data_IF_885367690441
#
_entry.id   IF_885367690441
#
_cell.length_a   1.000
_cell.length_b   1.000
_cell.length_c   1.000
_cell.angle_alpha   90.00
_cell.angle_beta   90.00
_cell.angle_gamma   90.00
#
_symmetry.space_group_name_H-M   'P 1'
#
loop_
_entity.id
_entity.type
_entity.pdbx_description
1 polymer ?
#
# COMPACT_ATOMS: atom_id res chain seq x y z
N UNK A 1 -13.81 5.92 -14.07
CA UNK A 1 -12.89 4.60 -13.47
C UNK A 1 -13.49 3.33 -13.65
N UNK A 2 -13.29 2.22 -14.77
CA UNK A 2 -13.97 1.11 -14.90
C UNK A 2 -13.77 0.50 -13.39
N UNK A 3 -14.58 -0.70 -12.97
CA UNK A 3 -14.66 -1.41 -12.00
C UNK A 3 -13.63 -2.19 -11.63
N UNK A 4 -13.00 -2.85 -12.95
CA UNK A 4 -11.89 -3.39 -13.17
C UNK A 4 -10.66 -2.93 -12.53
N UNK A 5 -10.66 -1.45 -12.74
CA UNK A 5 -9.38 -0.87 -11.99
C UNK A 5 -9.69 -0.68 -10.57
N UNK A 6 -10.26 -0.39 -10.45
CA UNK A 6 -10.36 -1.11 -8.80
C UNK A 6 -9.50 -2.39 -8.01
N UNK A 7 -9.47 -3.73 -8.97
CA UNK A 7 -9.31 -4.61 -8.52
C UNK A 7 -8.07 -5.44 -9.36
N UNK A 8 -7.15 -4.49 -10.66
CA UNK A 8 -5.86 -4.74 -11.28
C UNK A 8 -5.09 -4.85 -10.73
N UNK A 9 -4.71 -4.60 -8.78
CA UNK A 9 -3.75 -4.60 -8.21
C UNK A 9 -3.62 -6.16 -7.58
N UNK A 10 -4.94 -6.83 -7.61
CA UNK A 10 -5.17 -8.12 -7.29
C UNK A 10 -4.86 -9.10 -8.41
N UNK A 11 -5.11 -8.54 -9.85
CA UNK A 11 -5.09 -9.35 -10.56
C UNK A 11 -3.38 -9.49 -11.21
N UNK A 12 -2.60 -8.67 -10.48
CA UNK A 12 -1.31 -8.39 -11.17
C UNK A 12 -0.59 -9.17 -10.06
N UNK A 13 -1.05 -8.95 -8.49
CA UNK A 13 -0.27 -9.72 -7.74
C UNK A 13 -0.55 -11.36 -8.20
N UNK A 14 -2.05 -11.79 -8.43
CA UNK A 14 -2.00 -13.00 -8.81
C UNK A 14 -0.99 -13.64 -9.84
N UNK A 15 -0.89 -12.53 -11.16
CA UNK A 15 0.24 -12.84 -11.85
C UNK A 15 1.85 -13.03 -11.65
N UNK A 16 1.94 -12.35 -10.50
CA UNK A 16 3.53 -12.80 -10.15
C UNK A 16 3.72 -13.74 -8.86
N UNK A 17 2.42 -14.03 -8.74
CA UNK A 17 2.41 -15.07 -7.39
C UNK A 17 2.35 -16.34 -7.79
N UNK A 18 2.15 -16.60 -9.39
CA UNK A 18 1.23 -17.81 -9.81
C UNK A 18 2.59 -18.81 -10.07
N UNK A 19 3.77 -18.53 -10.79
CA UNK A 19 4.90 -19.45 -10.44
C UNK A 19 5.59 -19.88 -9.22
N UNK A 20 5.54 -19.01 -8.27
CA UNK A 20 5.62 -19.60 -6.52
C UNK A 20 4.97 -20.16 -5.93
N UNK A 21 3.63 -19.63 -5.87
CA UNK A 21 2.53 -20.08 -4.89
C UNK A 21 1.21 -20.28 -5.30
N UNK A 22 0.64 -21.20 -6.69
CA UNK A 22 -0.62 -20.71 -7.00
C UNK A 22 -1.81 -21.10 -6.31
N UNK A 23 -1.22 -21.86 -4.93
CA UNK A 23 -2.80 -21.27 -3.95
C UNK A 23 -2.87 -20.31 -4.18
N UNK A 24 -1.89 -19.22 -4.20
CA UNK A 24 -2.26 -17.44 -3.30
C UNK A 24 -2.79 -17.22 -4.88
N UNK A 25 -2.39 -17.23 -5.95
CA UNK A 25 -3.01 -16.46 -7.49
C UNK A 25 -4.34 -16.95 -7.39
N UNK A 26 -4.73 -18.33 -7.35
CA UNK A 26 -5.97 -18.68 -7.01
C UNK A 26 -6.93 -17.88 -6.62
N UNK A 27 -6.56 -17.48 -5.09
CA UNK A 27 -7.60 -17.00 -4.14
C UNK A 27 -7.78 -15.18 -4.37
N UNK A 28 -6.55 -15.34 -5.20
CA UNK A 28 -6.90 -13.52 -5.72
C UNK A 28 -7.65 -13.60 -6.46
N UNK A 29 -7.38 -14.23 -7.57
CA UNK A 29 -8.42 -14.71 -9.01
C UNK A 29 -10.24 -14.60 -8.40
N UNK A 30 -10.03 -15.68 -7.37
CA UNK A 30 -11.42 -15.97 -6.75
C UNK A 30 -12.06 -14.79 -6.09
N UNK A 31 -11.12 -14.19 -5.56
CA UNK A 31 -11.66 -12.71 -5.14
C UNK A 31 -12.26 -11.66 -5.82
N UNK A 32 -11.53 -11.60 -6.97
CA UNK A 32 -11.59 -10.70 -7.94
C UNK A 32 -13.24 -11.27 -8.57
N UNK A 33 -13.34 -12.36 -9.02
CA UNK A 33 -14.10 -13.10 -9.30
C UNK A 33 -15.67 -12.62 -8.56
N UNK A 34 -15.12 -13.14 -6.82
CA UNK A 34 -16.35 -12.88 -6.25
C UNK A 34 -17.12 -11.33 -6.41
N UNK A 35 -16.03 -10.26 -6.35
CA UNK A 35 -16.46 -8.65 -6.52
C UNK A 35 -17.21 -8.21 -7.94
N UNK A 36 -16.66 -9.03 -8.69
CA UNK A 36 -17.23 -8.77 -10.25
C UNK A 36 -18.37 -9.61 -10.36
N UNK A 37 -18.50 -10.62 -9.68
CA UNK A 37 -20.05 -11.48 -9.35
C UNK A 37 -21.20 -10.57 -8.60
N UNK A 38 -20.69 -10.05 -7.62
CA UNK A 38 -21.57 -9.10 -6.99
C UNK A 38 -21.96 -8.37 -8.23
N UNK A 39 -21.64 -7.19 -8.46
CA UNK A 39 -21.66 -6.14 -9.38
C UNK A 39 -22.05 -6.68 -10.67
N UNK A 40 -22.22 -7.83 -10.95
CA UNK A 40 -22.96 -8.01 -12.39
C UNK A 40 -24.13 -8.64 -11.98
N UNK A 41 -24.26 -8.82 -10.89
CA UNK A 41 -26.02 -9.33 -10.55
C UNK A 41 -26.32 -7.97 -10.38
N UNK A 42 -26.09 -6.96 -10.07
CA UNK A 42 -26.90 -5.43 -9.92
C UNK A 42 -27.19 -5.05 -12.02
N UNK A 43 -25.55 -5.54 -12.82
CA UNK A 43 -25.79 -5.23 -14.08
C UNK A 43 -25.91 -6.27 -15.02
N UNK A 44 -26.70 -6.38 -15.06
CA UNK A 44 -26.88 -8.16 -16.01
C UNK A 44 -26.29 -7.56 -17.24
N UNK A 45 -26.81 -6.63 -18.40
CA UNK A 45 -26.47 -6.49 -19.31
C UNK A 45 -25.31 -5.92 -19.66
N UNK A 46 -24.05 -6.00 -18.82
CA UNK A 46 -22.92 -5.41 -19.30
C UNK A 46 -22.03 -6.82 -19.11
N UNK A 47 -22.10 -6.43 -21.17
CA UNK A 47 -21.26 -7.74 -21.47
C UNK A 47 -20.00 -7.81 -21.53
N UNK A 48 -19.20 -6.46 -21.35
CA UNK A 48 -17.61 -6.56 -20.65
C UNK A 48 -17.23 -7.22 -19.30
N UNK A 49 -18.00 -7.03 -18.58
CA UNK A 49 -18.12 -7.25 -17.01
C UNK A 49 -18.27 -9.12 -17.25
N UNK A 50 -19.52 -9.43 -18.19
CA UNK A 50 -19.19 -11.26 -18.34
C UNK A 50 -18.17 -12.00 -18.80
N UNK A 51 -17.79 -11.12 -19.86
CA UNK A 51 -16.87 -11.27 -20.77
C UNK A 51 -15.49 -11.42 -20.09
N UNK A 52 -15.20 -10.51 -19.14
CA UNK A 52 -14.14 -11.03 -17.95
C UNK A 52 -14.15 -11.64 -16.79
N UNK A 53 -15.55 -11.45 -16.35
CA UNK A 53 -15.87 -12.81 -15.31
C UNK A 53 -14.99 -14.46 -16.13
N UNK A 54 -16.03 -14.84 -17.26
CA UNK A 54 -16.16 -15.92 -17.43
C UNK A 54 -14.42 -16.04 -17.68
N UNK A 55 -13.53 -15.21 -18.44
CA UNK A 55 -11.93 -15.08 -18.57
C UNK A 55 -11.20 -15.44 -17.23
N UNK A 56 -11.78 -14.95 -15.95
CA UNK A 56 -10.96 -15.05 -14.64
C UNK A 56 -11.57 -16.41 -13.93
N UNK A 57 -13.07 -16.65 -14.48
CA UNK A 57 -13.08 -17.92 -14.39
C UNK A 57 -12.40 -19.26 -14.66
N UNK A 58 -12.33 -19.35 -16.28
CA UNK A 58 -11.46 -20.18 -16.73
C UNK A 58 -9.96 -20.18 -15.89
N UNK A 59 -9.30 -19.21 -16.23
CA UNK A 59 -8.10 -18.77 -15.16
C UNK A 59 -8.25 -19.58 -14.23
N UNK A 60 -9.10 -19.61 -13.34
CA UNK A 60 -9.25 -20.18 -11.83
C UNK A 60 -9.34 -21.67 -12.01
N UNK A 61 -10.14 -22.28 -13.02
CA UNK A 61 -10.23 -23.45 -13.03
C UNK A 61 -9.12 -23.91 -13.76
N UNK A 62 -8.53 -23.79 -14.87
CA UNK A 62 -6.99 -23.39 -15.09
C UNK A 62 -5.81 -24.24 -14.14
N UNK A 63 -5.75 -23.34 -13.38
CA UNK A 63 -4.91 -23.39 -11.83
C UNK A 63 -5.49 -24.49 -10.90
N UNK A 64 -6.72 -24.44 -11.12
CA UNK A 64 -7.50 -25.84 -9.81
C UNK A 64 -7.33 -27.12 -10.28
N UNK A 65 -7.59 -27.32 -11.98
CA UNK A 65 -7.02 -28.52 -12.64
C UNK A 65 -5.58 -29.14 -12.92
N UNK A 66 -4.80 -28.10 -12.92
CA UNK A 66 -3.46 -28.18 -12.83
C UNK A 66 -2.59 -28.47 -11.59
N UNK A 67 -2.82 -27.51 -10.20
CA UNK A 67 -2.28 -27.55 -9.30
C UNK A 67 -3.00 -28.04 -7.69
N UNK A 68 -4.50 -28.01 -8.06
CA UNK A 68 -5.94 -28.27 -6.62
C UNK A 68 -5.39 -29.77 -6.43
N UNK A 69 -6.31 -30.24 -5.75
CA UNK A 69 -6.81 -29.02 -4.81
C UNK A 69 -6.31 -27.91 -3.74
N UNK A 70 -7.08 -26.82 -3.36
CA UNK A 70 -6.85 -25.36 -2.71
C UNK A 70 -7.18 -25.43 -1.83
N UNK A 71 -6.06 -25.20 -0.34
CA UNK A 71 -6.60 -25.07 0.88
C UNK A 71 -6.15 -23.70 1.36
N UNK A 72 -7.80 -22.48 1.87
CA UNK A 72 -6.85 -21.55 2.41
C UNK A 72 -6.17 -20.91 3.64
N UNK A 73 -5.72 -22.18 4.28
CA UNK A 73 -4.70 -22.50 5.18
C UNK A 73 -3.32 -22.47 4.33
N UNK A 74 -3.70 -22.89 3.32
CA UNK A 74 -2.07 -23.12 2.41
C UNK A 74 -1.42 -21.39 2.09
N UNK A 75 -2.62 -20.85 2.09
CA UNK A 75 -2.72 -19.54 1.66
C UNK A 75 -2.15 -18.55 2.91
N UNK A 76 -2.66 -18.77 3.96
CA UNK A 76 -2.12 -18.05 4.80
C UNK A 76 -0.99 -18.37 5.31
N UNK A 77 -0.25 -19.70 5.36
CA UNK A 77 1.10 -20.32 5.67
C UNK A 77 2.12 -19.41 4.92
N UNK A 78 2.15 -19.60 3.72
CA UNK A 78 2.65 -18.70 2.61
C UNK A 78 2.67 -17.59 2.89
N UNK A 79 1.79 -16.51 3.17
CA UNK A 79 1.47 -15.20 3.43
C UNK A 79 2.20 -14.51 5.00
N UNK A 80 2.35 -16.16 5.54
CA UNK A 80 3.37 -15.90 7.00
C UNK A 80 4.59 -16.17 6.98
N UNK A 81 5.12 -17.23 5.80
CA UNK A 81 6.31 -17.11 5.23
C UNK A 81 7.24 -15.82 4.84
N UNK A 82 5.68 -15.02 3.68
CA UNK A 82 6.38 -14.22 3.24
C UNK A 82 6.93 -13.05 4.34
N UNK A 83 6.14 -12.94 5.51
CA UNK A 83 6.46 -11.75 6.48
C UNK A 83 7.97 -12.06 6.49
N UNK A 84 7.98 -13.42 6.72
CA UNK A 84 9.56 -13.85 7.45
C UNK A 84 10.72 -13.93 6.45
N UNK A 85 10.23 -14.15 5.57
CA UNK A 85 11.26 -13.79 3.69
C UNK A 85 10.92 -12.22 3.89
N UNK A 86 10.10 -11.42 4.00
CA UNK A 86 10.07 -9.68 3.96
C UNK A 86 10.73 -9.18 5.09
N UNK A 87 11.32 -9.45 6.08
CA UNK A 87 11.90 -9.13 7.52
C UNK A 87 13.62 -9.34 7.08
N UNK A 88 13.94 -10.36 6.87
CA UNK A 88 15.36 -11.04 6.32
C UNK A 88 15.79 -10.11 5.21
N UNK A 89 14.84 -9.35 4.19
CA UNK A 89 15.54 -9.31 3.27
C UNK A 89 15.91 -7.84 3.71
N UNK A 90 17.39 -7.91 3.00
CA UNK A 90 18.14 -6.69 3.49
C UNK A 90 18.02 -5.75 1.92
N UNK A 91 17.48 -6.09 1.53
CA UNK A 91 16.77 -4.78 0.06
C UNK A 91 15.62 -4.54 0.83
N UNK A 92 15.59 -3.06 0.74
CA UNK A 92 14.27 -2.22 0.93
C UNK A 92 13.39 -2.27 0.08
N UNK A 93 13.82 -2.31 -1.37
CA UNK A 93 13.08 -2.28 -2.21
C UNK A 93 11.76 -3.36 -2.32
N UNK A 94 12.91 -4.62 -2.25
CA UNK A 94 12.05 -6.00 -2.58
C UNK A 94 11.50 -6.25 -1.27
N UNK A 95 12.07 -5.88 -0.62
CA UNK A 95 11.28 -6.19 1.15
C UNK A 95 9.82 -5.19 0.73
N UNK A 96 10.15 -3.80 0.70
CA UNK A 96 8.68 -2.88 0.74
C UNK A 96 7.66 -3.82 -0.33
N UNK A 97 7.95 -3.87 -1.42
CA UNK A 97 7.25 -5.10 -2.09
C UNK A 97 6.39 -6.08 -1.66
N UNK A 98 7.28 -7.19 -1.10
CA UNK A 98 7.01 -8.03 -0.56
C UNK A 98 6.02 -7.91 0.60
N UNK A 99 5.89 -6.85 1.56
CA UNK A 99 4.80 -6.08 2.49
C UNK A 99 3.51 -6.21 1.72
N UNK A 100 4.09 -4.90 0.43
CA UNK A 100 2.34 -4.86 -0.11
C UNK A 100 2.36 -6.07 -0.62
N UNK A 101 2.18 -7.37 -1.16
CA UNK A 101 1.88 -8.37 -1.68
C UNK A 101 0.84 -8.84 -0.47
N UNK A 102 1.77 -9.09 0.64
CA UNK A 102 1.11 -9.28 1.88
C UNK A 102 -0.05 -9.01 1.99
N UNK A 103 0.31 -7.79 2.52
CA UNK A 103 -1.37 -6.65 2.46
C UNK A 103 -2.40 -6.68 1.55
N UNK A 104 -2.05 -7.06 0.38
CA UNK A 104 -3.11 -7.73 -0.96
C UNK A 104 -3.44 -9.08 -0.47
N UNK A 105 -3.02 -10.16 -0.09
CA UNK A 105 -3.07 -11.69 0.66
C UNK A 105 -3.61 -11.32 1.87
N UNK A 106 -3.69 -10.57 2.09
CA UNK A 106 -4.46 -10.87 3.94
C UNK A 106 -6.02 -9.68 3.84
N UNK A 107 -5.89 -8.96 2.54
CA UNK A 107 -7.39 -8.70 2.23
C UNK A 107 -7.67 -9.81 1.60
N UNK A 108 -7.38 -10.86 0.73
CA UNK A 108 -7.98 -11.45 -0.15
C UNK A 108 -8.22 -13.19 0.91
N UNK A 109 -7.21 -13.35 2.32
CA UNK A 109 -7.96 -14.12 3.03
C UNK A 109 -8.61 -13.74 3.55
N UNK A 110 -9.21 -12.37 4.39
CA UNK A 110 -9.89 -12.05 5.01
C UNK A 110 -11.63 -11.82 4.24
N UNK A 111 -11.64 -12.30 3.84
CA UNK A 111 -13.02 -12.53 2.46
C UNK A 111 -13.25 -14.25 2.75
N UNK A 112 -12.51 -14.95 2.62
CA UNK A 112 -12.61 -16.83 2.81
C UNK A 112 -12.26 -17.20 4.11
N UNK A 113 -11.87 -16.40 5.27
CA UNK A 113 -11.57 -16.78 7.01
C UNK A 113 -10.78 -16.01 7.35
N UNK A 114 -10.74 -16.45 8.83
CA UNK A 114 -10.08 -15.56 10.17
C UNK A 114 -9.95 -13.67 9.59
N UNK A 115 -10.62 -13.28 10.65
CA UNK A 115 -10.50 -12.21 10.20
C UNK A 115 -9.20 -11.65 11.69
N UNK A 116 -9.50 -11.99 12.56
CA UNK A 116 -8.51 -11.01 13.45
C UNK A 116 -7.17 -11.26 13.42
N UNK A 117 -6.36 -12.63 12.76
CA UNK A 117 -4.92 -12.59 12.38
C UNK A 117 -4.72 -11.78 11.27
N UNK A 118 -5.75 -12.35 10.19
CA UNK A 118 -5.55 -11.08 9.29
C UNK A 118 -5.46 -9.80 9.10
N UNK A 119 -6.34 -8.99 10.02
CA UNK A 119 -6.01 -7.88 10.65
C UNK A 119 -5.00 -7.35 11.26
N UNK A 120 -4.39 -8.31 11.82
CA UNK A 120 -3.06 -8.02 12.50
C UNK A 120 -1.86 -8.28 11.52
N UNK A 121 -1.70 -8.75 10.65
CA UNK A 121 -1.04 -9.25 9.79
C UNK A 121 -0.62 -7.87 8.90
N UNK A 122 -2.18 -7.76 8.34
CA UNK A 122 -2.55 -6.54 7.30
C UNK A 122 -1.86 -5.31 7.71
N UNK A 123 -2.09 -4.94 9.10
CA UNK A 123 -1.66 -3.56 9.69
C UNK A 123 0.25 -3.64 9.65
N UNK A 124 0.78 -4.87 10.88
CA UNK A 124 1.90 -4.85 11.06
C UNK A 124 2.73 -4.56 9.02
N UNK A 125 1.97 -5.37 7.71
CA UNK A 125 2.45 -5.67 6.43
C UNK A 125 2.50 -3.73 5.86
N UNK A 126 1.04 -3.36 6.18
CA UNK A 126 0.89 -2.05 5.98
C UNK A 126 2.45 -0.78 6.68
N UNK A 127 2.76 -1.08 8.00
CA UNK A 127 3.61 -0.30 8.79
C UNK A 127 4.66 -0.39 8.13
N UNK A 128 5.04 -1.75 8.02
CA UNK A 128 6.78 -2.09 7.29
C UNK A 128 6.98 -1.39 5.98
N UNK A 129 5.80 -2.32 5.07
CA UNK A 129 5.58 -1.47 3.71
C UNK A 129 6.63 0.51 3.77
N UNK A 130 5.59 1.19 4.57
CA UNK A 130 5.63 2.47 4.95
C UNK A 130 7.04 3.11 5.39
N UNK A 131 7.66 2.12 6.52
CA UNK A 131 8.92 2.27 6.96
C UNK A 131 10.09 2.22 5.72
N UNK A 132 10.02 0.68 5.08
CA UNK A 132 10.96 0.61 3.87
C UNK A 132 10.78 1.66 2.68
N UNK A 133 9.96 2.22 2.88
CA UNK A 133 9.17 3.01 1.75
C UNK A 133 10.01 4.54 2.12
N UNK A 134 10.07 4.90 3.45
CA UNK A 134 10.37 6.34 4.00
C UNK A 134 12.30 6.08 3.91
N UNK A 135 12.56 5.01 4.25
CA UNK A 135 14.18 4.44 4.03
C UNK A 135 14.72 4.67 2.52
N UNK A 136 14.03 4.10 1.85
CA UNK A 136 13.92 4.54 0.32
C UNK A 136 14.39 5.50 -0.22
N UNK A 137 12.81 6.48 0.64
CA UNK A 137 12.89 7.67 -0.26
C UNK A 137 14.04 8.94 0.34
N UNK A 138 14.49 8.41 1.91
CA UNK A 138 15.74 9.16 2.34
C UNK A 138 16.72 8.93 2.15
N UNK A 139 16.88 7.95 1.40
CA UNK A 139 18.63 7.43 0.53
C UNK A 139 18.46 8.22 -0.99
N UNK A 140 17.73 8.38 -1.63
CA UNK A 140 17.41 9.38 -2.61
C UNK A 140 17.71 10.61 -2.46
N UNK A 141 17.14 11.43 -1.22
CA UNK A 141 17.22 12.62 -0.98
C UNK A 141 18.73 13.02 -0.70
N UNK A 142 19.82 12.31 -0.13
CA UNK A 142 20.81 12.44 0.74
C UNK A 142 21.84 12.14 -0.77
N UNK A 143 21.31 12.09 -2.12
CA UNK A 143 22.07 11.16 -3.67
C UNK A 143 21.90 12.45 -4.46
N UNK A 144 21.41 13.63 -4.21
CA UNK A 144 21.15 15.03 -4.08
C UNK A 144 22.83 15.41 -4.28
N UNK A 145 23.68 15.89 -5.53
CA UNK A 145 25.33 16.40 -5.62
C UNK A 145 24.24 17.96 -5.42
N UNK A 146 25.75 18.99 -4.42
CA UNK A 146 25.73 20.07 -4.16
C UNK A 146 26.15 20.82 -5.42
N UNK A 147 25.64 20.29 -6.58
CA UNK A 147 26.10 21.05 -8.17
C UNK A 147 25.73 22.56 -8.08
N UNK A 148 25.53 23.62 -7.32
CA UNK A 148 26.35 24.74 -8.05
C UNK A 148 25.89 26.46 -7.15
N UNK A 149 26.54 26.64 -6.59
CA UNK A 149 26.92 28.05 -6.41
C UNK A 149 27.73 28.52 -7.72
N UNK A 150 26.60 29.60 -8.23
CA UNK A 150 27.74 30.34 -9.25
C UNK A 150 26.73 31.18 -9.82
N UNK A 151 26.88 33.20 -9.48
CA UNK A 151 25.82 33.76 -10.37
C UNK A 151 25.92 33.71 -11.54
N UNK A 152 25.04 33.90 -11.85
CA UNK A 152 24.68 35.09 -13.48
C UNK A 152 23.46 35.52 -13.69
N UNK A 153 23.11 36.95 -13.67
CA UNK A 153 21.95 37.93 -14.13
C UNK A 153 21.85 37.49 -15.76
N UNK A 154 20.46 37.58 -16.21
CA UNK A 154 20.64 38.26 -17.25
C UNK A 154 19.18 38.01 -17.77
N UNK A 155 18.32 39.00 -17.55
CA UNK A 155 16.79 39.47 -17.70
C UNK A 155 16.33 39.13 -19.52
N UNK A 156 15.08 39.18 -19.72
CA UNK A 156 14.33 39.64 -20.75
C UNK A 156 13.71 37.95 -21.73
N UNK A 157 12.39 37.95 -21.77
CA UNK A 157 11.27 37.85 -22.66
C UNK A 157 10.85 37.26 -23.59
N UNK A 158 10.00 36.39 -24.63
CA UNK A 158 8.95 36.65 -24.54
C UNK A 158 8.57 35.48 -25.35
N UNK A 159 7.26 34.93 -25.03
CA UNK A 159 5.97 34.47 -25.77
C UNK A 159 6.26 32.79 -26.35
N UNK A 160 5.09 31.89 -26.66
CA UNK A 160 3.94 32.07 -26.23
C UNK A 160 3.42 30.38 -26.65
N UNK A 161 2.39 30.15 -25.60
CA UNK A 161 1.55 29.05 -25.55
C UNK A 161 1.70 27.82 -24.86
N UNK A 162 0.82 26.98 -24.29
CA UNK A 162 -0.68 27.02 -24.06
C UNK A 162 -0.98 25.94 -23.27
N UNK A 163 -2.22 26.47 -22.55
CA UNK A 163 -2.53 25.01 -21.53
C UNK A 163 -2.83 25.19 -20.23
N UNK A 164 -3.69 26.41 -19.87
CA UNK A 164 -3.92 26.32 -18.64
C UNK A 164 -5.06 25.15 -17.72
N UNK A 165 -4.61 24.35 -16.78
CA UNK A 165 -5.40 23.66 -15.94
C UNK A 165 -5.99 24.47 -14.92
N UNK A 166 -7.10 25.28 -15.34
CA UNK A 166 -8.40 26.12 -14.04
C UNK A 166 -8.39 25.32 -13.14
N UNK A 167 -7.99 26.16 -11.81
CA UNK A 167 -9.06 25.70 -10.64
C UNK A 167 -9.20 26.82 -9.79
N UNK A 168 -10.19 27.50 -10.03
CA UNK A 168 -10.74 28.21 -9.33
C UNK A 168 -10.12 29.16 -8.23
N UNK A 169 -9.86 30.22 -7.84
CA UNK A 169 -9.95 31.05 -6.46
C UNK A 169 -11.19 31.56 -6.13
N UNK A 170 -11.02 31.22 -4.84
CA UNK A 170 -12.23 32.25 -3.83
C UNK A 170 -10.89 32.63 -3.00
N UNK A 171 -10.81 34.12 -2.89
CA UNK A 171 -9.57 34.55 -1.78
C UNK A 171 -10.79 35.03 -0.66
N UNK A 172 -10.67 34.76 0.20
CA UNK A 172 -10.77 35.78 1.35
C UNK A 172 -9.93 35.24 2.54
N UNK A 173 -8.93 36.62 2.49
CA UNK A 173 -8.04 36.85 3.97
C UNK A 173 -8.62 37.15 4.50
N UNK A 174 -8.73 36.63 6.38
CA UNK A 174 -7.85 37.94 6.96
C UNK A 174 -6.85 36.72 7.35
N UNK A 175 -6.00 37.18 8.05
CA UNK A 175 -4.48 36.77 9.04
C UNK A 175 -5.21 36.14 9.90
N UNK A 176 -4.16 34.92 10.51
CA UNK A 176 -4.35 34.38 11.47
C UNK A 176 -4.14 32.59 11.00
N UNK A 177 -3.40 32.06 10.38
CA UNK A 177 -3.43 30.13 10.71
C UNK A 177 -2.36 29.81 10.11
N UNK A 178 -1.07 29.88 11.14
CA UNK A 178 0.34 29.23 10.15
C UNK A 178 0.83 28.18 11.58
N UNK A 179 0.12 28.47 12.51
CA UNK A 179 0.55 27.53 13.98
C UNK A 179 -0.17 26.39 14.03
N UNK A 180 -1.57 26.61 13.37
CA UNK A 180 -2.51 25.47 13.64
C UNK A 180 -2.31 24.42 12.62
N UNK A 181 -1.56 24.36 11.61
CA UNK A 181 -1.23 22.94 10.78
C UNK A 181 -0.30 22.20 11.27
N UNK A 182 0.82 23.17 11.93
CA UNK A 182 2.07 22.26 12.34
C UNK A 182 1.53 21.73 13.61
N UNK A 183 0.95 21.72 14.33
CA UNK A 183 0.37 21.25 15.45
C UNK A 183 -0.29 19.96 15.32
N UNK A 184 -1.20 20.35 14.32
CA UNK A 184 -2.21 18.85 13.69
C UNK A 184 -1.25 18.05 12.73
N UNK A 185 0.13 18.68 12.16
CA UNK A 185 0.84 17.33 11.36
C UNK A 185 1.28 16.87 12.15
N UNK A 186 2.06 17.71 13.71
CA UNK A 186 2.73 16.81 14.58
C UNK A 186 1.95 15.69 15.36
N UNK A 187 0.60 15.85 15.57
CA UNK A 187 -0.50 15.17 16.55
C UNK A 187 -0.60 14.16 15.67
N UNK A 188 -0.81 14.20 13.92
CA UNK A 188 -1.04 13.12 13.35
C UNK A 188 0.29 12.08 13.38
N UNK A 189 1.61 12.43 13.18
CA UNK A 189 2.61 11.90 12.91
C UNK A 189 3.01 11.14 14.47
N UNK A 190 2.38 11.76 15.39
CA UNK A 190 2.64 10.66 17.20
C UNK A 190 1.42 9.67 16.91
N UNK A 191 0.19 10.27 16.66
CA UNK A 191 -0.79 8.81 16.79
C UNK A 191 -0.13 8.05 15.29
N UNK A 192 0.33 8.08 14.63
CA UNK A 192 0.72 7.13 13.58
C UNK A 192 2.00 6.25 14.17
N UNK A 193 2.87 6.95 15.18
CA UNK A 193 3.50 6.45 15.88
C UNK A 193 3.59 5.20 16.83
N UNK A 194 2.58 5.73 17.53
CA UNK A 194 1.55 5.18 18.43
C UNK A 194 0.96 3.93 17.72
N UNK A 195 0.22 4.02 16.54
CA UNK A 195 0.01 2.69 16.13
C UNK A 195 0.77 1.91 15.70
N UNK A 196 1.61 2.12 15.04
CA UNK A 196 3.11 1.58 14.17
C UNK A 196 3.77 0.63 15.42
N UNK A 197 3.85 1.57 16.82
CA UNK A 197 4.36 0.55 18.25
C UNK A 197 3.05 -0.50 18.53
N UNK A 198 1.89 -0.30 18.74
CA UNK A 198 1.13 -1.33 18.35
C UNK A 198 1.28 -2.32 18.08
N UNK A 199 0.99 -2.21 16.16
CA UNK A 199 1.63 -2.73 15.59
C UNK A 199 2.15 -3.85 15.59
N UNK A 200 4.03 -2.74 16.00
CA UNK A 200 5.22 -4.06 16.55
C UNK A 200 5.19 -4.84 17.50
N UNK A 201 4.47 -4.78 18.45
CA UNK A 201 3.80 -5.18 20.23
C UNK A 201 3.01 -6.39 19.24
N UNK A 202 2.23 -6.27 18.88
CA UNK A 202 1.10 -7.68 18.42
C UNK A 202 2.09 -8.33 17.18
N UNK A 203 3.28 -8.15 16.72
CA UNK A 203 4.00 -9.62 16.51
C UNK A 203 5.03 -9.66 17.01
N UNK A 204 5.23 -9.40 18.63
CA UNK A 204 6.45 -9.19 19.84
C UNK A 204 7.89 -9.05 19.23
N UNK A 205 7.76 -7.71 18.10
CA UNK A 205 8.91 -6.78 17.80
C UNK A 205 9.58 -6.14 18.52
N UNK A 206 10.05 -6.24 20.05
CA UNK A 206 10.28 -5.59 20.51
C UNK A 206 10.98 -3.99 20.87
N UNK A 207 12.02 -4.54 19.89
CA UNK A 207 13.06 -3.59 19.35
C UNK A 207 12.07 -2.24 18.54
N UNK A 208 11.43 -2.46 17.80
CA UNK A 208 10.72 -1.66 16.60
C UNK A 208 9.76 -0.91 17.17
N UNK A 209 9.08 -1.79 18.47
CA UNK A 209 8.11 -0.76 19.28
C UNK A 209 8.77 0.31 20.07
N UNK A 210 9.82 -0.14 20.81
CA UNK A 210 10.31 0.65 21.39
C UNK A 210 10.94 2.12 20.82
N UNK A 211 11.60 1.61 19.35
CA UNK A 211 11.61 3.09 18.48
C UNK A 211 10.73 3.66 18.11
N UNK A 212 9.26 3.30 18.00
CA UNK A 212 8.35 3.84 16.98
C UNK A 212 8.04 5.12 18.62
N UNK A 213 8.15 4.08 19.69
CA UNK A 213 7.05 5.13 21.11
C UNK A 213 8.39 6.27 21.25
N UNK A 214 9.74 5.76 21.36
CA UNK A 214 10.83 6.86 21.52
C UNK A 214 10.31 8.06 20.08
N UNK A 215 9.98 7.46 19.21
CA UNK A 215 9.90 8.85 18.14
C UNK A 215 8.40 9.50 18.34
N UNK A 216 7.67 8.80 18.91
CA UNK A 216 6.59 9.78 19.39
C UNK A 216 7.02 10.24 20.45
N UNK A 217 7.59 10.34 21.68
CA UNK A 217 7.75 10.99 22.64
C UNK A 217 8.73 12.01 22.29
N UNK A 218 9.68 11.79 20.96
CA UNK A 218 10.20 12.88 20.30
C UNK A 218 9.44 14.43 19.89
N UNK A 219 8.67 14.06 19.18
CA UNK A 219 7.32 14.19 18.40
C UNK A 219 6.34 15.29 19.64
N UNK A 220 6.57 14.61 20.93
CA UNK A 220 5.79 15.68 21.56
C UNK A 220 6.22 16.74 22.30
N UNK A 221 7.27 16.62 22.35
CA UNK A 221 8.46 17.05 23.16
C UNK A 221 8.64 18.82 21.92
N UNK A 222 8.43 18.42 20.93
CA UNK A 222 8.37 19.50 20.08
C UNK A 222 7.02 20.49 20.12
N UNK A 223 6.06 19.70 20.78
CA UNK A 223 4.78 20.83 20.91
C UNK A 223 4.74 21.18 22.32
N UNK A 224 5.30 20.97 23.37
CA UNK A 224 5.48 22.05 24.44
C UNK A 224 6.64 23.27 24.64
N UNK A 225 7.22 23.25 23.39
CA UNK A 225 7.95 24.65 23.16
C UNK A 225 7.61 25.94 22.02
#
# INVERSE_FOLDING_TARGET
MSFCEKYKSYLRRADEIKGVCPVAAFFCLSFVVEKLKEKYIEDKTNNELRCELSTLLDQAEGLKEKYGPFNIQDCVTFTKEMIEDAESDENPKTSMGKFCTIVTLTDVISTFGNSEECTKMRKYAKYRALEKKRHIESKMQRQVPDTLNADEKIDSATSNGDGIIQCSKEVNSPEYTHKCDEEVMISQRIVQYAKSAISALSFNDYPEAEKNLRSALLALKSIEY
#
